data_IF_997161148072
#
_entry.id   IF_997161148072
#
_cell.length_a   1.000
_cell.length_b   1.000
_cell.length_c   1.000
_cell.angle_alpha   90.00
_cell.angle_beta   90.00
_cell.angle_gamma   90.00
#
_symmetry.space_group_name_H-M   'P 1'
#
loop_
_entity.id
_entity.type
_entity.pdbx_description
1 polymer ?
#
# COMPACT_ATOMS: atom_id res chain seq x y z
N UNK A 1 19.11 3.79 0.48
CA UNK A 1 18.31 2.27 0.56
C UNK A 1 16.73 2.06 -0.09
N UNK A 2 16.66 1.10 -0.25
CA UNK A 2 15.25 1.07 -1.46
C UNK A 2 14.72 0.05 -0.93
N UNK A 3 13.43 -0.28 -1.64
CA UNK A 3 12.85 -1.85 -2.11
C UNK A 3 13.26 -2.10 -3.46
N UNK A 4 13.47 -3.25 -3.84
CA UNK A 4 14.45 -4.16 -5.06
C UNK A 4 13.07 -5.00 -5.38
N UNK A 5 12.51 -4.87 -5.78
CA UNK A 5 11.84 -6.56 -6.91
C UNK A 5 12.75 -6.43 -8.67
N UNK A 6 13.21 -7.57 -7.89
CA UNK A 6 13.52 -8.52 -9.51
C UNK A 6 12.98 -9.75 -9.85
N UNK A 7 11.67 -9.45 -11.03
CA UNK A 7 10.87 -10.92 -10.97
C UNK A 7 11.18 -11.34 -12.39
N UNK A 8 11.09 -12.70 -12.65
CA UNK A 8 11.69 -13.07 -13.26
C UNK A 8 10.64 -13.71 -14.19
N UNK A 9 9.66 -14.54 -13.65
CA UNK A 9 8.18 -14.64 -13.76
C UNK A 9 7.38 -14.28 -12.44
N UNK A 10 6.32 -14.04 -12.72
CA UNK A 10 4.80 -14.63 -12.15
C UNK A 10 3.82 -15.09 -12.53
N UNK A 11 3.28 -15.93 -12.38
CA UNK A 11 2.44 -17.15 -13.10
C UNK A 11 1.06 -17.56 -12.59
N UNK A 12 0.28 -17.73 -13.02
CA UNK A 12 -1.03 -18.41 -12.87
C UNK A 12 -1.58 -19.25 -13.47
N UNK A 13 -1.21 -20.67 -13.16
CA UNK A 13 -1.63 -21.91 -13.25
C UNK A 13 -0.33 -22.11 -15.02
N UNK A 14 -1.10 -22.09 -16.14
CA UNK A 14 0.14 -21.57 -17.19
C UNK A 14 -0.02 -20.41 -18.11
N UNK A 15 -0.70 -19.60 -17.26
CA UNK A 15 -0.41 -17.93 -17.81
C UNK A 15 0.67 -17.32 -16.85
N UNK A 16 1.85 -16.72 -18.16
CA UNK A 16 2.54 -15.22 -17.40
C UNK A 16 2.26 -14.18 -17.01
N UNK A 17 1.53 -13.98 -15.96
CA UNK A 17 1.56 -12.31 -15.79
C UNK A 17 2.06 -11.62 -16.22
N UNK A 18 3.41 -11.73 -15.63
CA UNK A 18 4.76 -10.37 -15.31
C UNK A 18 6.00 -11.62 -15.86
N UNK A 19 6.76 -10.87 -16.81
CA UNK A 19 8.21 -11.86 -16.95
C UNK A 19 9.23 -10.54 -17.30
N UNK A 20 10.35 -10.76 -16.57
CA UNK A 20 11.34 -10.07 -16.70
C UNK A 20 11.08 -8.70 -16.58
N UNK A 21 10.82 -8.16 -14.99
CA UNK A 21 10.31 -7.10 -14.31
C UNK A 21 11.54 -6.38 -13.52
N UNK A 22 12.29 -5.66 -13.48
CA UNK A 22 13.33 -4.88 -12.70
C UNK A 22 12.53 -3.55 -11.93
N UNK A 23 12.45 -3.93 -10.68
CA UNK A 23 12.21 -2.27 -10.24
C UNK A 23 12.69 -1.97 -9.29
N UNK A 24 13.03 -0.79 -8.80
CA UNK A 24 13.41 0.03 -7.26
C UNK A 24 13.05 1.50 -7.15
N UNK A 25 12.18 1.08 -5.93
CA UNK A 25 11.80 2.16 -5.30
C UNK A 25 12.93 2.76 -3.82
N UNK A 26 13.62 4.18 -4.52
CA UNK A 26 14.42 4.77 -3.24
C UNK A 26 13.52 5.35 -1.92
N UNK A 27 13.92 5.24 -0.87
CA UNK A 27 13.86 6.31 -0.32
C UNK A 27 13.02 7.21 0.09
N UNK A 28 11.74 8.15 0.30
CA UNK A 28 10.99 9.61 -0.01
C UNK A 28 10.54 9.30 -1.74
N UNK A 29 10.26 8.54 -2.16
CA UNK A 29 10.47 7.97 -3.79
C UNK A 29 9.15 7.09 -3.68
N UNK A 30 7.54 7.94 -4.01
CA UNK A 30 6.65 6.77 -4.94
C UNK A 30 7.40 6.32 -6.09
N UNK A 31 7.82 5.04 -6.33
CA UNK A 31 7.81 4.41 -7.71
C UNK A 31 6.25 3.98 -8.30
N UNK A 32 5.59 4.42 -9.65
CA UNK A 32 4.80 4.23 -9.84
C UNK A 32 4.80 2.82 -10.75
N UNK A 33 3.98 2.01 -10.95
CA UNK A 33 3.99 0.86 -11.38
C UNK A 33 2.36 1.13 -12.39
N UNK A 34 2.03 0.60 -13.95
CA UNK A 34 1.01 1.55 -14.64
C UNK A 34 0.85 0.38 -15.08
N UNK A 35 -0.34 -0.30 -15.68
CA UNK A 35 -0.88 -1.21 -16.31
C UNK A 35 -2.24 -1.67 -16.57
N UNK A 36 -2.73 -2.34 -17.74
CA UNK A 36 -4.37 -2.95 -17.59
C UNK A 36 -4.64 -4.11 -16.42
N UNK A 37 -5.93 -4.13 -16.25
CA UNK A 37 -6.72 -4.35 -15.51
C UNK A 37 -6.12 -5.80 -15.43
N UNK A 38 -5.79 -6.97 -14.59
CA UNK A 38 -5.05 -8.55 -15.09
C UNK A 38 -3.73 -8.07 -15.22
N UNK A 39 -2.81 -7.52 -15.50
CA UNK A 39 -1.65 -7.53 -15.42
C UNK A 39 -0.47 -8.42 -14.40
N UNK A 40 -1.34 -8.66 -13.48
CA UNK A 40 -0.49 -9.17 -12.26
C UNK A 40 0.07 -7.88 -11.60
N UNK A 41 0.03 -6.87 -11.40
CA UNK A 41 -0.21 -5.81 -10.41
C UNK A 41 0.10 -6.13 -9.12
N UNK A 42 -1.64 -6.23 -8.59
CA UNK A 42 -1.72 -6.92 -7.48
C UNK A 42 -1.70 -8.19 -6.66
N UNK A 43 -0.79 -8.71 -7.74
CA UNK A 43 -0.23 -10.24 -7.55
C UNK A 43 1.11 -10.16 -7.24
N UNK A 44 1.52 -9.22 -7.74
CA UNK A 44 2.92 -8.62 -7.74
C UNK A 44 3.24 -8.09 -6.72
N UNK A 45 2.83 -7.41 -6.06
CA UNK A 45 2.43 -6.89 -4.41
C UNK A 45 1.87 -7.47 -3.40
N UNK A 46 0.99 -8.81 -3.77
CA UNK A 46 1.03 -9.88 -2.73
C UNK A 46 2.26 -10.41 -2.84
N UNK A 47 3.00 -11.00 -3.32
CA UNK A 47 4.43 -11.45 -3.68
C UNK A 47 5.25 -10.43 -2.61
N UNK A 48 5.43 -9.46 -3.08
CA UNK A 48 6.36 -8.47 -2.26
C UNK A 48 6.04 -8.51 -0.74
N UNK A 49 4.80 -8.25 -0.15
CA UNK A 49 4.35 -8.49 0.75
C UNK A 49 4.30 -9.69 1.78
N UNK A 50 4.06 -11.11 0.78
CA UNK A 50 4.33 -12.56 1.23
C UNK A 50 3.55 -13.13 1.43
N UNK A 51 1.65 -12.74 0.89
CA UNK A 51 0.65 -12.45 1.07
C UNK A 51 0.19 -13.49 -0.31
N UNK A 52 0.45 -13.89 -1.15
CA UNK A 52 0.92 -14.73 -2.66
C UNK A 52 -0.11 -15.81 -2.67
N UNK A 53 -1.36 -15.17 -3.08
CA UNK A 53 -2.38 -17.14 -3.31
C UNK A 53 -1.58 -18.64 -3.69
N UNK A 54 -1.93 -19.48 -3.32
CA UNK A 54 -0.99 -21.02 -3.50
C UNK A 54 -1.63 -21.18 -4.98
N UNK A 55 -2.31 -20.05 -5.87
CA UNK A 55 -2.55 -20.16 -7.21
C UNK A 55 -1.73 -19.23 -8.12
N UNK A 56 -0.67 -18.90 -7.58
CA UNK A 56 0.00 -18.04 -8.14
C UNK A 56 1.68 -18.55 -7.53
N UNK A 57 1.95 -18.48 -8.67
CA UNK A 57 3.83 -18.57 -8.43
C UNK A 57 4.86 -17.39 -8.93
N UNK A 58 5.43 -17.48 -7.64
CA UNK A 58 6.55 -16.27 -7.99
C UNK A 58 8.00 -16.62 -8.05
N UNK A 59 8.66 -16.23 -9.00
CA UNK A 59 9.83 -16.33 -9.40
C UNK A 59 10.55 -15.49 -9.39
N UNK A 60 11.39 -14.81 -8.36
CA UNK A 60 12.23 -13.24 -8.35
C UNK A 60 12.84 -13.08 -6.82
N UNK A 61 13.74 -12.04 -6.72
CA UNK A 61 13.41 -11.71 -5.23
C UNK A 61 13.22 -10.37 -5.30
N UNK A 62 13.08 -10.19 -4.13
CA UNK A 62 12.85 -9.22 -3.04
C UNK A 62 13.79 -8.84 -2.02
N UNK A 63 14.04 -7.39 -1.88
CA UNK A 63 14.64 -7.14 -1.10
C UNK A 63 14.35 -5.58 -0.61
N UNK A 64 15.11 -5.58 0.50
CA UNK A 64 14.61 -4.18 1.09
C UNK A 64 15.91 -3.62 2.20
N UNK A 65 16.65 -2.50 1.50
CA UNK A 65 17.70 -2.03 2.43
C UNK A 65 18.91 -3.35 2.32
N UNK A 66 19.06 -3.87 0.72
CA UNK A 66 19.51 -4.99 1.20
C UNK A 66 19.57 -6.72 1.68
N UNK A 67 18.60 -6.53 2.41
CA UNK A 67 18.36 -7.63 2.98
C UNK A 67 17.16 -8.08 2.17
N UNK A 68 17.16 -9.31 1.79
CA UNK A 68 16.42 -10.40 1.13
C UNK A 68 15.20 -10.56 1.86
N UNK A 69 14.17 -10.44 1.44
CA UNK A 69 13.05 -10.87 2.31
C UNK A 69 12.24 -12.46 1.83
N UNK A 70 12.47 -12.93 0.66
CA UNK A 70 12.65 -13.92 0.18
C UNK A 70 11.55 -15.23 1.09
N UNK A 71 12.48 -15.28 2.19
CA UNK A 71 12.70 -16.22 3.24
C UNK A 71 11.90 -16.18 4.82
N UNK A 72 11.67 -14.39 4.53
CA UNK A 72 11.06 -14.11 5.81
C UNK A 72 9.46 -14.02 5.53
N UNK A 73 8.45 -14.24 6.48
CA UNK A 73 7.13 -14.57 6.67
C UNK A 73 6.50 -13.30 6.67
N UNK A 74 5.43 -13.04 6.62
CA UNK A 74 4.84 -11.83 6.25
C UNK A 74 5.59 -10.83 7.10
N UNK A 75 4.90 -10.81 8.20
CA UNK A 75 4.96 -10.07 9.90
C UNK A 75 6.83 -9.75 9.78
N UNK A 76 7.55 -10.50 9.42
CA UNK A 76 8.49 -9.87 9.59
C UNK A 76 9.46 -9.44 8.48
N UNK A 77 8.55 -9.04 7.31
CA UNK A 77 9.00 -7.85 6.40
C UNK A 77 8.96 -6.95 6.42
N UNK A 78 8.40 -6.32 7.48
CA UNK A 78 7.70 -4.71 7.81
C UNK A 78 7.54 -3.97 6.43
N UNK A 79 6.46 -4.76 5.75
CA UNK A 79 6.08 -3.73 4.69
C UNK A 79 4.50 -3.45 4.83
N UNK A 80 4.65 -2.40 4.69
CA UNK A 80 2.95 -2.09 5.41
C UNK A 80 1.92 -1.88 3.53
N UNK A 81 0.81 -2.71 3.58
CA UNK A 81 0.43 -2.19 2.46
C UNK A 81 -1.15 -2.11 2.68
N UNK A 82 -1.53 -1.24 1.33
CA UNK A 82 -3.27 -0.99 1.29
C UNK A 82 -3.50 -2.25 -0.03
N UNK A 83 -4.57 -2.85 0.13
CA UNK A 83 -5.43 -3.84 -0.40
C UNK A 83 -6.37 -2.55 -1.31
N UNK A 84 -6.29 -2.99 -2.62
CA UNK A 84 -8.31 -2.80 -3.22
C UNK A 84 -9.08 -3.17 -2.75
N UNK A 85 -8.91 -3.83 -1.97
CA UNK A 85 -10.32 -4.26 -0.46
C UNK A 85 -9.63 -3.94 0.66
N UNK A 86 -10.69 -2.62 1.44
CA UNK A 86 -10.41 -1.73 2.52
C UNK A 86 -9.82 -2.96 3.64
N UNK A 87 -9.95 -4.57 3.81
CA UNK A 87 -9.71 -5.06 4.66
C UNK A 87 -9.63 -4.76 6.09
N UNK A 88 -10.68 -3.74 6.67
CA UNK A 88 -11.13 -2.83 7.68
C UNK A 88 -11.66 -4.33 8.64
N UNK A 89 -11.13 -4.32 10.12
CA UNK A 89 -11.53 -5.21 11.02
C UNK A 89 -13.00 -5.31 11.02
N UNK A 90 -14.40 -5.99 10.54
CA UNK A 90 -15.60 -5.66 11.10
C UNK A 90 -16.16 -5.41 12.65
N UNK A 91 -15.37 -6.44 13.60
CA UNK A 91 -15.58 -6.06 15.26
C UNK A 91 -14.93 -5.15 15.86
N UNK A 92 -13.94 -4.17 15.08
CA UNK A 92 -13.90 -3.19 15.67
C UNK A 92 -14.25 -1.65 15.04
N UNK A 93 -14.34 -0.98 15.66
CA UNK A 93 -14.54 0.94 15.49
C UNK A 93 -13.53 1.13 14.44
N UNK A 94 -13.92 2.21 13.77
CA UNK A 94 -12.81 3.10 13.16
C UNK A 94 -11.54 3.36 13.99
N UNK A 95 -12.01 4.26 15.38
CA UNK A 95 -10.65 4.12 15.92
C UNK A 95 -9.89 3.02 16.29
N UNK A 96 -10.69 1.86 16.62
CA UNK A 96 -9.84 0.59 17.39
C UNK A 96 -9.18 -0.41 15.47
N UNK A 97 -9.54 0.26 14.52
CA UNK A 97 -8.87 -0.24 13.47
C UNK A 97 -7.52 0.77 13.65
N UNK A 98 -7.23 2.02 13.45
CA UNK A 98 -6.60 2.92 13.40
C UNK A 98 -5.55 2.36 14.98
N UNK A 99 -5.99 2.44 15.83
CA UNK A 99 -5.30 2.49 17.30
C UNK A 99 -4.52 0.97 17.35
N UNK A 100 -5.32 -0.10 16.28
CA UNK A 100 -4.55 -1.71 16.47
C UNK A 100 -3.18 -1.36 16.17
N UNK A 101 -3.08 -0.59 14.78
CA UNK A 101 -1.60 -0.13 13.71
C UNK A 101 -0.78 0.45 14.50
N UNK A 102 -1.18 1.35 15.56
CA UNK A 102 -0.41 2.12 16.25
C UNK A 102 0.82 1.82 17.02
N UNK A 103 1.99 1.70 16.79
CA UNK A 103 3.04 0.61 17.84
C UNK A 103 2.90 0.68 18.80
N UNK A 104 3.10 0.16 19.79
CA UNK A 104 3.41 -0.18 21.38
C UNK A 104 4.01 0.84 21.97
N UNK A 105 3.26 1.63 23.08
CA UNK A 105 4.11 2.81 23.45
C UNK A 105 2.64 3.47 24.49
N UNK A 106 3.01 4.42 25.43
CA UNK A 106 1.94 5.36 26.26
C UNK A 106 0.43 5.31 25.53
N UNK A 107 -0.33 4.39 26.05
CA UNK A 107 -1.72 4.88 25.75
C UNK A 107 -2.21 6.33 25.52
N UNK A 108 -1.68 7.62 25.99
CA UNK A 108 -2.29 8.82 25.93
C UNK A 108 -1.51 9.44 24.23
N UNK A 109 -0.44 9.08 23.85
CA UNK A 109 0.33 8.94 22.43
C UNK A 109 -0.37 8.37 21.71
N UNK A 110 -0.69 6.89 21.62
CA UNK A 110 -1.20 5.90 20.90
C UNK A 110 -2.69 6.67 20.28
N UNK A 111 -3.59 7.22 21.35
CA UNK A 111 -5.01 7.86 21.23
C UNK A 111 -4.66 9.63 20.37
N UNK A 112 -3.34 9.92 20.80
CA UNK A 112 -3.29 11.57 20.65
C UNK A 112 -2.89 11.24 18.80
N UNK A 113 -1.97 10.19 18.41
CA UNK A 113 -1.71 9.69 17.35
C UNK A 113 -3.05 9.30 16.18
N UNK A 114 -4.12 8.94 16.86
CA UNK A 114 -5.40 8.16 15.96
C UNK A 114 -6.49 9.25 15.88
N UNK A 115 -6.22 10.45 16.90
CA UNK A 115 -6.82 11.51 17.05
C UNK A 115 -6.34 12.15 15.68
N UNK A 116 -5.26 12.85 15.94
CA UNK A 116 -4.71 13.39 14.60
C UNK A 116 -4.76 12.86 13.52
N UNK A 117 -4.60 11.52 13.47
CA UNK A 117 -5.16 10.78 12.04
C UNK A 117 -6.44 10.74 11.13
N UNK A 118 -7.45 10.82 12.63
CA UNK A 118 -8.87 11.29 12.32
C UNK A 118 -8.70 12.15 11.69
N UNK A 119 -8.56 13.67 11.95
CA UNK A 119 -8.18 14.74 11.55
C UNK A 119 -7.65 15.26 10.59
N UNK A 120 -6.05 14.21 9.82
CA UNK A 120 -5.89 14.39 8.38
C UNK A 120 -6.64 13.34 7.60
N UNK A 121 -7.52 12.51 7.38
CA UNK A 121 -8.59 11.99 7.21
C UNK A 121 -10.00 12.85 6.97
N UNK A 122 -9.95 14.04 7.19
CA UNK A 122 -11.48 14.90 6.98
C UNK A 122 -12.53 13.88 7.50
N UNK A 123 -12.23 12.96 8.67
CA UNK A 123 -13.47 11.96 9.58
C UNK A 123 -13.18 12.57 10.98
N UNK A 124 -13.71 14.36 11.78
CA UNK A 124 -13.22 14.37 12.94
C UNK A 124 -14.66 13.59 13.75
N UNK A 125 -14.69 12.97 14.74
CA UNK A 125 -15.74 12.22 15.18
C UNK A 125 -15.79 10.85 14.78
N UNK A 126 -15.72 10.68 13.71
CA UNK A 126 -15.99 9.27 13.28
C UNK A 126 -15.40 7.93 14.13
N UNK A 127 -14.57 8.45 14.89
CA UNK A 127 -13.69 7.39 15.67
C UNK A 127 -14.34 6.03 16.17
N UNK A 128 -15.93 6.17 16.79
CA UNK A 128 -16.47 5.41 17.26
C UNK A 128 -17.78 4.94 16.12
N UNK A 129 -17.79 5.04 15.36
CA UNK A 129 -18.21 4.11 13.81
C UNK A 129 -17.62 3.08 13.43
N UNK A 130 -18.85 2.56 13.38
CA UNK A 130 -18.66 0.81 12.45
C UNK A 130 -18.30 1.41 11.03
N UNK A 131 -17.18 0.34 10.47
CA UNK A 131 -16.69 0.48 9.43
C UNK A 131 -17.56 0.02 8.22
N UNK A 132 -18.58 -0.94 8.87
CA UNK A 132 -19.24 -1.14 7.68
C UNK A 132 -20.94 0.33 7.12
N UNK A 133 -20.40 1.22 8.11
CA UNK A 133 -21.10 2.19 7.84
C UNK A 133 -20.84 3.42 7.20
N UNK A 134 -19.37 3.02 6.79
CA UNK A 134 -18.84 4.16 6.04
C UNK A 134 -18.99 4.53 4.65
N UNK A 135 -18.71 4.94 3.71
CA UNK A 135 -18.62 4.88 2.37
C UNK A 135 -17.42 4.41 1.62
N UNK A 136 -17.28 3.82 0.71
CA UNK A 136 -15.99 3.21 0.17
C UNK A 136 -15.22 4.07 0.55
N UNK A 137 -15.23 5.52 -0.05
CA UNK A 137 -13.79 6.94 0.28
C UNK A 137 -13.48 6.65 1.58
N UNK A 138 -14.72 6.36 2.87
CA UNK A 138 -13.94 6.47 3.75
C UNK A 138 -13.56 5.66 4.49
N UNK A 139 -13.71 4.72 4.00
CA UNK A 139 -13.22 3.17 4.57
C UNK A 139 -11.66 2.80 3.68
N UNK A 140 -11.71 2.93 2.44
CA UNK A 140 -10.22 3.55 1.81
C UNK A 140 -9.15 4.43 2.66
N UNK A 141 -10.05 5.52 2.82
CA UNK A 141 -8.87 6.56 3.80
C UNK A 141 -8.57 6.01 5.26
N UNK A 142 -9.42 5.52 5.68
CA UNK A 142 -9.62 4.59 6.97
C UNK A 142 -8.29 3.48 6.96
N UNK A 143 -8.31 2.48 6.17
CA UNK A 143 -7.45 1.86 5.53
C UNK A 143 -5.79 2.02 5.06
N UNK A 144 -6.02 3.23 4.59
CA UNK A 144 -4.84 3.83 3.59
C UNK A 144 -3.90 4.51 5.22
N UNK A 145 -5.03 4.74 6.18
CA UNK A 145 -4.07 5.49 7.37
C UNK A 145 -3.75 4.61 8.37
N UNK A 146 -4.48 3.14 8.68
CA UNK A 146 -3.83 2.64 9.07
C UNK A 146 -2.43 1.87 9.03
N UNK A 147 -2.31 1.64 7.32
CA UNK A 147 -0.80 1.35 6.92
C UNK A 147 -0.17 1.93 7.03
N UNK A 148 -0.23 3.51 6.87
CA UNK A 148 0.91 4.29 7.35
C UNK A 148 1.20 4.24 8.59
N UNK A 149 0.12 4.23 10.01
CA UNK A 149 0.35 4.38 11.59
C UNK A 149 0.96 3.20 11.72
N UNK A 150 1.37 1.79 11.00
CA UNK A 150 1.94 1.06 11.50
C UNK A 150 3.57 0.80 11.26
N UNK A 151 3.98 1.95 10.54
CA UNK A 151 5.59 2.55 11.07
C UNK A 151 6.32 1.82 9.69
N UNK A 152 5.82 1.27 8.91
CA UNK A 152 6.35 0.20 8.10
C UNK A 152 7.70 0.63 7.32
N UNK A 153 8.96 0.07 7.10
CA UNK A 153 9.91 0.41 5.77
C UNK A 153 9.34 0.03 4.89
N UNK A 154 8.40 -0.02 4.24
CA UNK A 154 8.00 -0.24 3.02
C UNK A 154 6.80 0.48 2.83
N UNK A 155 6.16 1.10 1.72
CA UNK A 155 4.49 0.79 1.50
C UNK A 155 4.43 0.32 0.03
N UNK A 156 3.09 -0.30 0.15
CA UNK A 156 2.62 -1.04 -1.03
C UNK A 156 1.39 -0.46 -1.04
N UNK A 157 1.10 0.10 -2.06
CA UNK A 157 -0.35 0.56 -2.30
C UNK A 157 -0.88 0.36 -3.93
N UNK A 158 -1.65 -0.26 -3.61
CA UNK A 158 -3.09 -1.07 -4.84
C UNK A 158 -4.38 -0.16 -4.94
N UNK A 159 -4.22 0.75 -5.54
CA UNK A 159 -5.10 1.51 -6.26
C UNK A 159 -5.49 2.44 -5.10
N UNK A 160 -4.83 3.36 -4.38
CA UNK A 160 -5.51 3.61 -3.13
C UNK A 160 -6.41 5.10 -3.29
N UNK A 161 -6.58 5.24 -4.69
CA UNK A 161 -7.11 6.80 -4.37
C UNK A 161 -8.90 6.44 -5.24
N UNK A 162 -8.79 5.37 -6.10
CA UNK A 162 -9.86 4.70 -7.35
C UNK A 162 -11.47 5.14 -6.34
N UNK A 163 -11.75 4.94 -5.26
CA UNK A 163 -13.01 4.82 -4.34
C UNK A 163 -13.48 6.45 -4.15
N UNK A 164 -12.57 7.28 -5.10
CA UNK A 164 -12.58 9.00 -4.36
C UNK A 164 -13.30 10.11 -5.37
N UNK A 165 -13.59 11.08 -5.06
CA UNK A 165 -14.19 12.20 -5.69
C UNK A 165 -12.75 12.66 -6.23
N UNK A 166 -12.57 13.10 -7.29
CA UNK A 166 -11.48 13.92 -7.63
C UNK A 166 -11.02 15.21 -6.53
N UNK A 167 -11.82 15.66 -6.22
CA UNK A 167 -11.19 16.69 -5.37
C UNK A 167 -10.50 16.07 -3.63
N UNK A 168 -11.29 15.12 -3.06
CA UNK A 168 -10.79 14.39 -2.06
C UNK A 168 -9.65 13.55 -2.27
N UNK A 169 -9.95 13.30 -3.58
CA UNK A 169 -8.54 12.38 -4.56
C UNK A 169 -6.82 12.74 -4.50
N UNK A 170 -7.16 14.46 -5.08
CA UNK A 170 -6.36 14.99 -4.88
C UNK A 170 -5.58 15.64 -3.70
N UNK A 171 -6.41 15.95 -2.46
CA UNK A 171 -6.02 15.88 -1.40
C UNK A 171 -5.28 15.28 -0.66
N UNK A 172 -5.84 14.02 -0.62
CA UNK A 172 -5.38 12.19 -0.24
C UNK A 172 -3.66 11.86 -0.77
N UNK A 173 -3.70 12.12 -2.34
CA UNK A 173 -2.79 11.92 -3.17
C UNK A 173 -1.63 12.80 -2.56
N UNK A 174 -1.80 14.13 -2.39
CA UNK A 174 -1.02 15.43 -1.94
C UNK A 174 -0.35 15.03 -0.45
N UNK A 175 -1.71 14.18 0.38
CA UNK A 175 -0.74 14.03 2.24
C UNK A 175 -0.38 13.08 1.75
N UNK A 176 -0.59 11.60 0.92
CA UNK A 176 0.15 10.75 0.50
C UNK A 176 1.60 10.79 0.67
N UNK A 177 1.85 11.30 -0.18
CA UNK A 177 3.40 11.81 -1.13
C UNK A 177 3.82 12.66 -0.04
N UNK A 178 3.02 13.86 0.09
CA UNK A 178 3.71 14.46 1.55
C UNK A 178 4.36 13.47 2.94
N UNK A 179 3.48 12.67 3.24
CA UNK A 179 3.80 11.49 4.01
C UNK A 179 5.04 10.50 3.73
N UNK A 180 5.12 10.60 2.82
CA UNK A 180 6.23 9.83 2.19
C UNK A 180 7.23 10.33 2.30
N UNK A 181 7.99 11.21 1.65
CA UNK A 181 8.78 12.47 1.86
C UNK A 181 9.26 12.75 3.21
N UNK A 182 8.22 13.12 4.48
CA UNK A 182 8.94 13.25 5.38
C UNK A 182 9.27 11.85 6.33
N UNK A 183 8.86 10.68 6.12
CA UNK A 183 8.87 9.36 6.82
C UNK A 183 10.44 8.73 6.25
N UNK A 184 10.62 9.01 4.90
CA UNK A 184 11.88 8.78 4.08
C UNK A 184 11.96 7.33 3.94
N UNK A 185 10.76 6.80 3.05
CA UNK A 185 10.21 5.36 3.11
C UNK A 185 10.01 5.01 2.13
N UNK A 186 10.56 3.67 1.01
CA UNK A 186 9.85 3.64 0.04
C UNK A 186 8.76 2.70 -0.66
N UNK A 187 7.94 3.64 -1.26
CA UNK A 187 6.56 2.98 -1.78
C UNK A 187 6.45 2.59 -3.63
N UNK A 188 6.06 1.65 -3.18
CA UNK A 188 5.36 1.10 -4.45
C UNK A 188 3.92 1.36 -4.54
N UNK A 189 3.78 2.17 -5.91
CA UNK A 189 1.85 2.70 -5.64
C UNK A 189 1.81 1.80 -7.17
N UNK A 190 0.72 1.41 -6.93
CA UNK A 190 0.16 0.75 -8.15
C UNK A 190 -1.39 1.30 -8.80
N UNK A 191 -1.50 1.85 -10.06
CA UNK A 191 -2.84 2.42 -10.26
C UNK A 191 -3.07 2.34 -12.22
N UNK A 192 -4.23 2.41 -12.43
CA UNK A 192 -4.21 2.47 -14.18
C UNK A 192 -4.53 3.66 -14.39
N UNK A 193 -4.49 4.86 -13.40
CA UNK A 193 -4.70 6.65 -13.67
C UNK A 193 -3.93 7.41 -13.57
N UNK A 194 -3.54 7.83 -14.73
CA UNK A 194 -2.11 9.03 -15.28
C UNK A 194 -2.19 9.94 -13.96
N UNK A 195 -3.23 10.21 -13.40
CA UNK A 195 -3.25 11.57 -12.21
C UNK A 195 -2.92 10.99 -10.79
N UNK A 196 -2.48 9.58 -10.61
CA UNK A 196 -1.63 9.39 -9.50
C UNK A 196 -0.39 9.22 -9.67
N UNK A 197 0.17 9.36 -10.97
CA UNK A 197 1.85 9.98 -11.24
C UNK A 197 2.16 10.46 -10.16
N UNK A 198 2.79 10.15 -8.91
CA UNK A 198 3.76 10.81 -8.31
C UNK A 198 5.11 11.73 -9.03
N UNK A 199 5.89 10.73 -9.82
CA UNK A 199 6.47 11.09 -10.68
C UNK A 199 6.93 10.62 -11.78
N UNK A 200 7.20 10.89 -13.14
CA UNK A 200 6.87 10.23 -14.59
C UNK A 200 8.54 9.79 -14.70
N UNK A 201 9.81 10.33 -13.76
CA UNK A 201 11.01 9.64 -13.58
C UNK A 201 11.27 8.33 -13.19
N UNK A 202 9.53 8.03 -12.46
CA UNK A 202 9.87 7.23 -11.42
C UNK A 202 8.58 6.08 -11.61
N UNK A 203 7.94 5.51 -13.11
CA UNK A 203 7.05 5.55 -13.74
C UNK A 203 7.89 4.09 -14.16
N UNK A 204 7.03 2.99 -14.21
CA UNK A 204 7.02 2.02 -15.14
C UNK A 204 5.44 1.22 -15.81
N UNK A 205 5.73 0.83 -16.80
CA UNK A 205 4.68 0.66 -17.39
C UNK A 205 4.65 -0.99 -17.55
N UNK A 206 3.53 -1.68 -17.21
CA UNK A 206 3.61 -3.35 -17.49
C UNK A 206 2.84 -3.47 -19.20
N UNK A 207 3.35 -4.05 -19.67
CA UNK A 207 2.86 -4.17 -20.98
C UNK A 207 1.34 -5.10 -21.19
N UNK A 208 0.57 -4.71 -21.78
CA UNK A 208 -0.99 -5.68 -21.97
C UNK A 208 -0.59 -7.26 -21.84
N UNK A 209 -1.85 -7.92 -21.22
CA UNK A 209 -1.18 -9.62 -21.08
C UNK A 209 -1.65 -9.68 -22.21
N UNK A 210 -0.90 -10.69 -22.56
CA UNK A 210 -0.75 -11.56 -24.57
C UNK A 210 -2.17 -12.05 -24.30
#
# INVERSE_FOLDING_TARGET
>A
MSLMIDVESLKVGATTLIHALQLEAHRGVVHTLMGASGSGKSSLLAAVCGTLAPALEFNGRVALDGELLDHLPTERRRIGILFQDDLLFAHMTVRENLLFAVPPGPRAQREALVQQALHDLELPGFGKQDPATLSGGQRSRVALMRALLAQPKALLLDEPFSRMDAGLRSRMRDFVFATVRSRDIPVLLVTHDEEDIADRAHLTRLPAPV
#
